data_IF_435511597825
#
_entry.id   IF_435511597825
#
_cell.length_a   1.000
_cell.length_b   1.000
_cell.length_c   1.000
_cell.angle_alpha   90.00
_cell.angle_beta   90.00
_cell.angle_gamma   90.00
#
_symmetry.space_group_name_H-M   'P 1'
#
loop_
_entity.id
_entity.type
_entity.pdbx_description
1 polymer ?
#
# COMPACT_ATOMS: atom_id res chain seq x y z
N UNK A 1 -4.50 -31.94 4.60
CA UNK A 1 -5.66 -31.05 3.71
C UNK A 1 -5.06 -30.28 3.08
N UNK A 2 -5.67 -29.85 1.96
CA UNK A 2 -4.98 -28.86 0.57
C UNK A 2 -4.15 -27.54 1.46
N UNK A 3 -4.77 -26.56 2.47
CA UNK A 3 -3.64 -25.86 3.03
C UNK A 3 -3.12 -25.85 4.47
N UNK A 4 -2.34 -26.92 4.64
CA UNK A 4 -1.81 -27.05 5.84
C UNK A 4 -0.15 -27.13 5.25
N UNK A 5 0.50 -26.68 6.06
CA UNK A 5 2.02 -26.71 5.77
C UNK A 5 2.49 -26.34 7.47
N UNK A 6 4.01 -27.01 7.62
CA UNK A 6 4.23 -27.10 8.73
C UNK A 6 4.69 -25.53 9.40
N UNK A 7 5.29 -24.48 8.51
CA UNK A 7 5.51 -23.14 8.86
C UNK A 7 4.75 -22.10 8.75
N UNK A 8 3.28 -22.80 8.16
CA UNK A 8 1.96 -21.88 8.23
C UNK A 8 1.78 -21.54 9.51
N UNK A 9 2.15 -20.77 10.62
CA UNK A 9 1.64 -20.23 11.73
C UNK A 9 1.64 -18.95 12.29
N UNK A 10 0.67 -18.32 13.04
CA UNK A 10 0.49 -17.39 13.81
C UNK A 10 2.21 -16.88 13.74
N UNK A 11 2.82 -17.28 14.67
CA UNK A 11 4.58 -16.17 15.02
C UNK A 11 4.57 -15.54 13.16
N UNK A 12 4.85 -16.53 12.10
CA UNK A 12 5.60 -16.57 10.72
C UNK A 12 4.58 -15.28 10.44
N UNK A 13 3.48 -15.58 10.25
CA UNK A 13 2.17 -14.98 10.18
C UNK A 13 2.62 -13.04 10.79
N UNK A 14 2.60 -12.54 11.93
CA UNK A 14 2.86 -11.51 12.62
C UNK A 14 4.16 -11.27 12.22
N UNK A 15 4.99 -11.87 12.14
CA UNK A 15 6.38 -11.35 11.65
C UNK A 15 6.30 -10.80 10.54
N UNK A 16 5.63 -11.75 9.13
CA UNK A 16 5.54 -10.76 8.12
C UNK A 16 5.14 -10.02 7.95
N UNK A 17 3.57 -9.90 8.82
CA UNK A 17 2.75 -8.63 9.46
C UNK A 17 3.55 -7.24 9.95
N UNK A 18 4.79 -7.88 10.37
CA UNK A 18 5.67 -6.66 11.15
C UNK A 18 6.23 -5.81 10.00
N UNK A 19 7.29 -6.49 9.58
CA UNK A 19 7.74 -6.32 8.32
C UNK A 19 6.99 -5.44 7.49
N UNK A 20 6.11 -6.00 7.07
CA UNK A 20 5.26 -5.36 5.97
C UNK A 20 4.77 -3.89 6.52
N UNK A 21 4.38 -3.78 8.10
CA UNK A 21 3.91 -2.76 8.71
C UNK A 21 4.93 -1.41 8.30
N UNK A 22 6.10 -1.83 8.84
CA UNK A 22 7.10 -0.84 8.85
C UNK A 22 7.32 -0.31 7.68
N UNK A 23 7.80 -1.59 6.66
CA UNK A 23 7.92 -1.06 5.47
C UNK A 23 7.02 -0.50 4.21
N UNK A 24 5.98 -1.08 4.90
CA UNK A 24 4.83 -0.01 4.00
C UNK A 24 4.82 1.26 4.61
N UNK A 25 4.85 1.29 5.80
CA UNK A 25 4.81 2.78 6.14
C UNK A 25 5.89 3.67 5.54
N UNK A 26 7.01 3.13 5.63
CA UNK A 26 7.86 3.62 5.08
C UNK A 26 7.39 4.16 3.33
N UNK A 27 7.12 3.00 2.75
CA UNK A 27 6.64 3.77 1.50
C UNK A 27 6.01 4.16 0.84
N UNK A 28 5.05 4.81 1.72
CA UNK A 28 3.74 5.48 2.14
C UNK A 28 4.43 6.87 2.44
N UNK A 29 5.10 7.13 3.48
CA UNK A 29 5.68 7.87 3.60
C UNK A 29 6.70 8.45 2.56
N UNK A 30 7.46 7.96 1.90
CA UNK A 30 8.65 7.96 1.11
C UNK A 30 7.90 8.23 -0.74
N UNK A 31 6.62 7.76 -0.68
CA UNK A 31 5.79 8.06 -1.82
C UNK A 31 5.33 9.84 -1.75
N UNK A 32 4.50 9.67 -0.68
CA UNK A 32 3.86 10.99 0.02
C UNK A 32 5.07 12.28 -0.35
N UNK A 33 6.36 12.08 0.02
CA UNK A 33 7.54 13.33 0.19
C UNK A 33 7.83 13.02 -1.51
N UNK A 34 7.72 12.24 -2.18
CA UNK A 34 8.13 12.03 -3.89
C UNK A 34 6.58 13.05 -4.80
N UNK A 35 5.29 12.84 -3.99
CA UNK A 35 4.62 13.28 -4.78
C UNK A 35 4.65 14.91 -4.36
N UNK A 36 5.07 15.64 -2.48
CA UNK A 36 5.22 16.68 -2.40
C UNK A 36 6.48 17.37 -3.28
N UNK A 37 7.56 16.54 -4.23
CA UNK A 37 8.56 16.81 -4.30
C UNK A 37 8.40 16.81 -5.85
N UNK A 38 7.06 16.90 -6.48
CA UNK A 38 6.59 17.64 -7.52
C UNK A 38 6.41 18.91 -7.46
N UNK A 39 5.99 19.45 -6.67
CA UNK A 39 5.05 20.81 -5.94
C UNK A 39 4.38 21.08 -6.78
N UNK A 40 2.98 20.03 -6.69
CA UNK A 40 1.82 20.43 -7.41
C UNK A 40 1.50 21.94 -7.48
N UNK A 41 1.64 22.87 -6.35
CA UNK A 41 0.99 24.01 -6.11
C UNK A 41 1.46 25.02 -6.95
N UNK A 42 3.12 24.67 -7.40
CA UNK A 42 3.84 25.68 -8.14
C UNK A 42 3.58 25.96 -9.85
N UNK A 43 3.12 25.19 -10.67
CA UNK A 43 2.80 25.24 -11.84
C UNK A 43 1.84 24.07 -11.90
N UNK A 44 0.60 24.21 -12.84
CA UNK A 44 -0.08 23.08 -13.47
C UNK A 44 0.36 21.92 -14.43
N UNK A 45 2.03 22.01 -14.73
CA UNK A 45 2.71 21.38 -15.59
C UNK A 45 2.74 20.32 -14.64
N UNK A 46 3.05 20.38 -13.38
CA UNK A 46 3.50 19.52 -12.01
C UNK A 46 2.59 18.83 -11.64
N UNK A 47 1.59 19.56 -11.01
CA UNK A 47 0.24 18.76 -10.85
C UNK A 47 -0.36 17.26 -11.87
N UNK A 48 0.15 16.12 -11.59
CA UNK A 48 0.00 15.37 -11.80
C UNK A 48 -1.85 14.74 -11.89
N UNK A 49 -2.16 15.09 -10.95
CA UNK A 49 -3.74 14.71 -10.36
C UNK A 49 -4.30 16.21 -9.84
N UNK A 50 -4.69 16.94 -10.69
CA UNK A 50 -5.81 18.35 -10.17
C UNK A 50 -6.30 17.82 -9.42
N UNK A 51 -7.38 16.58 -9.49
CA UNK A 51 -8.36 16.35 -8.60
C UNK A 51 -8.26 16.01 -7.30
N UNK A 52 -6.91 15.97 -6.63
CA UNK A 52 -6.65 15.13 -5.52
C UNK A 52 -7.37 16.25 -4.02
N UNK A 53 -7.83 17.23 -4.53
CA UNK A 53 -8.67 18.22 -3.26
C UNK A 53 -8.25 17.99 -1.69
N UNK A 54 -8.67 17.17 -0.67
CA UNK A 54 -8.58 16.70 0.20
C UNK A 54 -7.69 15.96 0.45
N UNK A 55 -6.95 15.17 -0.55
CA UNK A 55 -5.98 14.11 -0.01
C UNK A 55 -4.74 14.83 -0.31
N UNK A 56 -4.59 16.40 -0.73
CA UNK A 56 -3.45 16.82 -0.50
C UNK A 56 -2.86 17.77 0.79
N UNK A 57 -3.93 17.42 1.41
CA UNK A 57 -3.83 18.16 3.21
C UNK A 57 -2.22 18.41 3.66
N UNK A 58 -1.12 17.66 2.46
CA UNK A 58 0.10 17.50 3.15
C UNK A 58 1.12 17.82 2.42
N UNK A 59 0.77 18.74 1.70
CA UNK A 59 1.53 19.57 0.71
C UNK A 59 2.29 20.57 1.01
N UNK A 60 3.57 20.45 0.82
CA UNK A 60 4.27 21.39 0.95
C UNK A 60 5.36 22.13 0.15
N UNK A 61 6.14 23.42 -0.12
CA UNK A 61 7.36 23.43 -0.87
C UNK A 61 8.19 22.86 -0.96
N UNK A 62 8.56 21.63 -1.79
CA UNK A 62 9.45 21.30 -1.47
C UNK A 62 10.63 21.30 -1.46
N UNK A 63 11.65 21.34 -0.59
CA UNK A 63 13.58 21.64 0.01
C UNK A 63 14.34 21.19 -1.29
N UNK A 64 14.90 21.42 -2.57
CA UNK A 64 15.36 21.48 -3.75
C UNK A 64 16.83 21.38 -3.61
N UNK A 65 17.56 21.73 -2.40
CA UNK A 65 18.50 21.37 -1.46
C UNK A 65 18.23 20.78 -0.11
N UNK A 66 19.59 19.89 -0.17
CA UNK A 66 20.55 19.18 -1.24
C UNK A 66 20.09 18.44 -1.76
N UNK A 67 20.52 18.25 -3.29
CA UNK A 67 19.85 17.62 -4.57
C UNK A 67 19.70 16.23 -3.83
N UNK A 68 20.19 15.46 -3.06
CA UNK A 68 20.21 14.33 -2.75
C UNK A 68 19.22 13.60 -2.16
N UNK A 69 18.08 14.76 -1.30
CA UNK A 69 17.46 14.05 -0.64
C UNK A 69 16.59 13.48 -1.35
N UNK A 70 16.08 13.89 -2.42
CA UNK A 70 14.93 13.05 -3.61
C UNK A 70 15.63 12.14 -4.18
N UNK A 71 16.91 12.19 -4.46
CA UNK A 71 17.68 10.63 -4.93
C UNK A 71 17.54 9.76 -3.91
N UNK A 72 17.56 10.13 -2.73
CA UNK A 72 17.70 9.02 -1.69
C UNK A 72 16.06 8.74 -0.85
N UNK A 73 15.03 9.55 -0.64
CA UNK A 73 13.75 9.25 -0.65
C UNK A 73 13.26 8.09 -1.68
N UNK A 74 13.48 8.87 -2.90
CA UNK A 74 12.70 8.24 -4.33
C UNK A 74 13.52 6.85 -4.44
N UNK A 75 15.15 6.10 -4.19
CA UNK A 75 15.91 5.39 -4.14
C UNK A 75 15.28 4.39 -3.33
N UNK A 76 15.48 4.14 -1.65
CA UNK A 76 14.24 3.75 -0.58
C UNK A 76 12.89 3.67 -1.08
N UNK A 77 12.29 4.07 -1.55
CA UNK A 77 10.69 4.00 -2.04
C UNK A 77 10.73 2.66 -3.09
N UNK A 78 11.78 3.17 -4.23
CA UNK A 78 11.54 1.64 -5.00
C UNK A 78 12.39 1.25 -4.74
N UNK A 79 13.52 0.93 -4.16
CA UNK A 79 14.35 -0.43 -3.90
C UNK A 79 13.66 -1.13 -3.02
N UNK A 80 13.35 -0.48 -1.63
CA UNK A 80 12.21 -0.86 -0.88
C UNK A 80 11.05 -1.47 -1.18
N UNK A 81 10.30 -1.25 -2.15
CA UNK A 81 9.18 -1.67 -2.46
C UNK A 81 9.36 -2.89 -3.32
N UNK A 82 10.53 -2.99 -4.17
CA UNK A 82 10.66 -4.14 -4.71
C UNK A 82 11.24 -5.38 -4.02
N UNK A 83 12.28 -5.01 -2.97
CA UNK A 83 12.54 -6.16 -1.84
C UNK A 83 11.36 -6.27 -0.94
N UNK A 84 10.35 -5.85 -0.83
CA UNK A 84 9.14 -6.03 -0.16
C UNK A 84 8.13 -7.23 -0.52
N UNK A 85 8.32 -7.45 -1.91
CA UNK A 85 7.25 -8.02 -3.45
C UNK A 85 7.33 -9.55 -2.28
N UNK A 86 9.00 -10.27 -2.04
CA UNK A 86 8.67 -11.65 -1.59
C UNK A 86 8.13 -11.62 0.10
N UNK A 87 8.34 -10.26 0.91
CA UNK A 87 7.77 -10.62 1.71
C UNK A 87 6.00 -10.41 1.82
N UNK A 88 5.18 -9.46 0.55
CA UNK A 88 3.85 -9.51 0.48
C UNK A 88 3.41 -10.68 0.30
N UNK A 89 4.40 -11.29 -0.96
CA UNK A 89 3.79 -12.73 -1.45
C UNK A 89 3.91 -13.56 0.05
N UNK A 90 5.23 -14.10 0.54
CA UNK A 90 4.68 -14.70 1.93
C UNK A 90 3.92 -14.60 2.87
N UNK A 91 3.24 -13.08 2.96
CA UNK A 91 2.11 -12.74 3.71
C UNK A 91 0.82 -13.58 3.30
N UNK A 92 0.63 -13.12 1.77
CA UNK A 92 -0.71 -13.30 1.17
C UNK A 92 -0.68 -14.98 1.39
N UNK A 93 0.22 -15.52 1.23
CA UNK A 93 -0.04 -17.30 1.16
C UNK A 93 -0.14 -17.56 2.65
N UNK A 94 0.35 -17.11 3.61
CA UNK A 94 0.08 -17.20 5.05
C UNK A 94 -1.23 -16.97 5.33
N UNK A 95 -3.00 -15.93 5.03
CA UNK A 95 -3.61 -15.47 4.93
C UNK A 95 -4.45 -16.01 4.61
N UNK A 96 -3.87 -16.66 3.13
CA UNK A 96 -4.79 -17.31 1.99
C UNK A 96 -5.91 -18.45 2.42
N UNK A 97 -6.08 -19.02 3.37
CA UNK A 97 -7.07 -19.65 3.45
C UNK A 97 -8.04 -19.31 3.88
N UNK A 98 -7.67 -18.07 4.91
CA UNK A 98 -9.22 -17.33 5.86
C UNK A 98 -9.95 -16.20 4.70
N UNK A 99 -9.50 -16.37 3.16
CA UNK A 99 -9.95 -15.99 2.49
C UNK A 99 -11.53 -17.14 1.94
N UNK A 100 -10.98 -18.17 1.93
CA UNK A 100 -12.29 -19.33 2.09
C UNK A 100 -12.89 -19.54 3.21
N UNK A 101 -13.11 -19.14 3.89
CA UNK A 101 -13.52 -19.27 5.70
C UNK A 101 -15.05 -19.34 5.14
N UNK A 102 -15.99 -20.59 5.80
CA UNK A 102 -17.59 -20.56 4.93
C UNK A 102 -18.06 -20.64 6.66
N UNK A 103 -19.49 -19.92 6.79
CA UNK A 103 -20.45 -19.06 5.74
C UNK A 103 -19.43 -17.64 5.67
N UNK A 104 -19.83 -17.49 4.38
CA UNK A 104 -18.92 -15.95 4.23
C UNK A 104 -19.11 -15.02 4.87
N UNK A 105 -20.33 -14.56 5.40
CA UNK A 105 -20.59 -13.62 6.43
C UNK A 105 -21.98 -14.29 7.49
N UNK A 106 -21.48 -13.88 8.72
CA UNK A 106 -22.55 -14.29 9.90
C UNK A 106 -22.94 -12.90 10.38
N UNK A 107 -22.75 -11.88 9.93
CA UNK A 107 -22.66 -10.42 10.87
C UNK A 107 -22.63 -9.41 10.19
N UNK A 108 -23.23 -8.41 9.83
CA UNK A 108 -22.94 -7.15 9.41
C UNK A 108 -20.99 -6.43 9.61
N UNK A 109 -20.90 -6.61 10.79
CA UNK A 109 -19.62 -6.30 10.87
C UNK A 109 -18.52 -7.38 10.68
N UNK A 110 -18.88 -8.85 10.23
CA UNK A 110 -18.17 -9.67 9.86
C UNK A 110 -18.35 -9.44 8.13
N UNK A 111 -19.33 -8.72 7.52
CA UNK A 111 -19.24 -8.46 6.15
C UNK A 111 -18.33 -7.03 5.62
N UNK A 112 -17.93 -6.35 7.15
CA UNK A 112 -17.21 -4.87 6.67
C UNK A 112 -15.74 -5.14 6.91
N UNK A 113 -15.61 -6.62 7.61
CA UNK A 113 -14.33 -6.53 7.73
C UNK A 113 -13.37 -7.31 6.66
N UNK A 114 -14.71 -8.15 5.94
CA UNK A 114 -14.33 -8.95 4.83
C UNK A 114 -13.81 -7.67 3.34
N UNK A 115 -15.15 -6.84 3.37
CA UNK A 115 -14.82 -5.65 2.27
C UNK A 115 -13.30 -5.37 2.62
N UNK A 116 -13.11 -4.58 4.00
CA UNK A 116 -12.05 -3.81 4.33
C UNK A 116 -10.54 -5.06 4.34
N UNK A 117 -10.83 -6.10 4.24
CA UNK A 117 -10.07 -7.15 4.11
C UNK A 117 -9.25 -7.14 2.08
N UNK A 118 -10.65 -7.16 2.05
CA UNK A 118 -10.38 -7.39 0.11
C UNK A 118 -10.02 -5.71 -0.37
N UNK A 119 -10.52 -4.84 0.07
CA UNK A 119 -9.81 -3.46 -0.19
C UNK A 119 -8.28 -3.06 0.58
N UNK A 120 -7.76 -3.85 1.57
CA UNK A 120 -6.25 -3.92 1.71
C UNK A 120 -5.35 -4.57 0.81
N UNK A 121 -5.92 -6.03 0.27
CA UNK A 121 -5.52 -7.05 0.06
C UNK A 121 -5.61 -6.45 -1.73
N UNK A 122 -6.48 -6.06 -2.20
CA UNK A 122 -6.43 -5.29 -3.48
C UNK A 122 -5.48 -4.22 -3.52
N UNK A 123 -5.74 -3.10 -2.74
CA UNK A 123 -4.72 -1.61 -2.97
C UNK A 123 -3.16 -2.53 -2.75
N UNK A 124 -2.80 -3.05 -1.93
CA UNK A 124 -1.45 -3.44 -1.66
C UNK A 124 -0.83 -4.43 -3.22
N UNK A 125 -1.54 -5.22 -3.52
CA UNK A 125 -1.15 -5.77 -4.52
C UNK A 125 -1.29 -4.33 -6.06
N UNK A 126 -2.36 -4.05 -5.88
CA UNK A 126 -2.93 -2.70 -7.10
C UNK A 126 -1.35 -1.78 -6.96
N UNK A 127 -0.49 -0.96 -5.45
CA UNK A 127 0.69 -0.30 -5.75
C UNK A 127 1.53 -1.51 -5.64
N UNK A 128 2.13 -1.99 -5.67
CA UNK A 128 2.91 -3.28 -5.79
C UNK A 128 3.11 -3.18 -7.40
N UNK A 129 2.06 -3.69 -7.95
CA UNK A 129 1.87 -3.88 -9.57
C UNK A 129 2.22 -3.03 -10.07
N UNK A 130 1.42 -1.60 -9.84
CA UNK A 130 1.92 -0.32 -11.14
C UNK A 130 2.91 0.03 -10.26
N UNK A 131 3.70 0.39 -9.08
CA UNK A 131 5.21 0.79 -9.06
C UNK A 131 5.83 -0.26 -9.71
N UNK A 132 5.58 -1.71 -9.59
CA UNK A 132 6.71 -2.60 -10.85
C UNK A 132 6.26 -1.74 -11.77
N UNK A 133 5.75 -2.02 -12.47
CA UNK A 133 5.60 -1.46 -13.83
C UNK A 133 6.27 -0.35 -14.21
N UNK A 134 5.69 0.56 -13.30
CA UNK A 134 6.26 2.25 -13.48
C UNK A 134 8.03 1.93 -13.40
N UNK A 135 8.63 1.11 -12.79
CA UNK A 135 9.88 1.03 -12.89
C UNK A 135 10.04 0.46 -13.66
N UNK A 136 10.02 -0.63 -14.79
CA UNK A 136 9.97 -1.19 -16.09
C UNK A 136 9.77 -0.18 -16.71
N UNK A 137 8.89 0.44 -16.80
CA UNK A 137 8.12 1.41 -17.99
C UNK A 137 7.48 0.77 -18.94
N UNK A 138 7.01 0.10 -18.43
CA UNK A 138 5.76 -0.93 -19.07
C UNK A 138 4.24 -0.29 -18.26
N UNK A 139 3.87 0.36 -19.09
CA UNK A 139 2.48 0.63 -19.01
C UNK A 139 1.11 0.09 -19.47
N UNK A 140 0.48 -1.02 -19.26
CA UNK A 140 0.24 -2.31 -19.84
C UNK A 140 -1.53 -1.66 -19.13
N UNK A 141 -1.60 -0.69 -18.72
CA UNK A 141 -2.99 -0.26 -18.61
C UNK A 141 -3.70 0.77 -18.27
N UNK A 142 -4.90 1.59 -18.39
CA UNK A 142 -5.59 2.59 -18.91
C UNK A 142 -5.28 3.85 -18.06
N UNK A 143 -4.89 4.83 -18.36
CA UNK A 143 -4.87 6.02 -17.70
C UNK A 143 -3.53 6.45 -16.35
N UNK A 144 -3.07 7.32 -16.08
CA UNK A 144 -2.38 7.99 -15.52
C UNK A 144 -1.61 7.12 -14.65
N UNK A 145 -0.33 6.48 -14.70
CA UNK A 145 0.74 6.18 -13.36
C UNK A 145 0.37 7.11 -12.34
N UNK A 146 0.54 8.42 -12.29
CA UNK A 146 0.87 9.30 -11.12
C UNK A 146 -0.81 9.28 -10.52
N UNK A 147 -1.71 9.26 -11.18
CA UNK A 147 -3.49 9.11 -10.52
C UNK A 147 -3.81 7.81 -9.86
N UNK A 148 -3.48 7.05 -10.78
CA UNK A 148 -3.52 5.71 -10.34
C UNK A 148 -3.03 5.13 -9.07
N UNK A 149 -1.71 5.18 -8.70
CA UNK A 149 -0.70 4.94 -7.66
C UNK A 149 -1.01 6.23 -6.83
N UNK A 150 -1.20 7.27 -7.01
CA UNK A 150 -1.43 8.10 -5.83
C UNK A 150 -2.97 7.83 -5.21
N UNK A 151 -4.23 7.39 -5.82
CA UNK A 151 -5.50 6.91 -5.54
C UNK A 151 -5.55 6.11 -4.92
N UNK A 152 -4.72 5.03 -5.46
CA UNK A 152 -4.19 3.47 -5.22
C UNK A 152 -3.74 3.32 -3.85
N UNK A 153 -2.78 4.26 -3.38
CA UNK A 153 -2.21 4.04 -2.39
C UNK A 153 -3.23 4.98 -0.79
N UNK A 154 -4.41 5.91 -1.63
CA UNK A 154 -5.28 6.45 -0.60
C UNK A 154 -6.04 5.62 0.13
N UNK A 155 -6.63 4.74 -0.76
CA UNK A 155 -7.35 3.22 -0.88
C UNK A 155 -6.98 2.30 -0.09
N UNK A 156 -5.48 2.20 -0.04
CA UNK A 156 -5.08 0.88 0.55
C UNK A 156 -4.94 1.62 2.06
N UNK A 157 -4.10 3.15 2.20
CA UNK A 157 -4.07 3.38 3.56
C UNK A 157 -5.23 3.69 4.54
N UNK A 158 -6.81 3.89 4.27
CA UNK A 158 -7.87 4.27 4.76
C UNK A 158 -8.02 2.31 4.93
N UNK A 159 -8.40 1.45 3.93
CA UNK A 159 -8.79 0.15 3.96
C UNK A 159 -7.65 -0.24 5.29
N UNK A 160 -6.58 -0.27 5.17
CA UNK A 160 -5.50 -0.30 6.30
C UNK A 160 -5.97 0.45 7.50
N UNK A 161 -6.71 1.38 8.20
CA UNK A 161 -6.65 2.25 9.35
C UNK A 161 -8.10 1.53 9.45
N UNK A 162 -8.85 1.37 8.56
CA UNK A 162 -10.28 0.20 8.87
C UNK A 162 -10.20 -0.91 9.69
N UNK A 163 -8.84 -1.67 8.88
CA UNK A 163 -8.52 -3.33 9.25
C UNK A 163 -8.37 -2.79 10.79
N UNK A 164 -7.51 -2.20 10.32
CA UNK A 164 -6.85 -2.17 12.01
C UNK A 164 -7.96 -1.44 13.67
N UNK A 165 -8.28 -1.08 12.81
CA UNK A 165 -10.02 -0.22 13.96
C UNK A 165 -11.09 -1.28 14.12
N UNK A 166 -11.38 -2.25 13.28
CA UNK A 166 -11.97 -3.11 13.52
C UNK A 166 -11.36 -4.29 14.15
N UNK A 167 -10.24 -4.70 13.97
CA UNK A 167 -9.58 -6.29 14.49
C UNK A 167 -8.94 -5.72 15.75
N UNK A 168 -8.08 -4.60 16.14
CA UNK A 168 -7.57 -4.16 17.68
C UNK A 168 -8.51 -4.39 18.89
N UNK A 169 -10.31 -3.78 18.76
CA UNK A 169 -10.49 -4.58 19.95
C UNK A 169 -11.02 -6.07 19.92
N UNK A 170 -10.52 -7.34 19.22
CA UNK A 170 -11.14 -8.38 19.13
C UNK A 170 -9.74 -8.96 19.22
N UNK A 171 -8.49 -8.29 19.49
CA UNK A 171 -7.23 -8.89 19.63
C UNK A 171 -7.37 -9.13 21.13
N UNK A 172 -6.67 -10.66 21.25
CA UNK A 172 -6.46 -11.41 22.85
C UNK A 172 -4.87 -11.49 22.56
#
# INVERSE_FOLDING_TARGET
GFWRSPIRGPWLTAVLGLVLLFGITTLVVTGALSYAAYDPDLDPVNDLTPDHDLLGFYLFTWPTHPYWLYRLTQGVHVTLGVVLVPVLLAKLWSVLPRLFAWPPTRSPAQALERVSLLLLVGGVIFEFVTGLMNIQLWYAFPGSFYRLHLYGAWVFVGAFVVHVALKTPVMV
#
